data_IF_271958080225
#
_entry.id   IF_271958080225
#
_cell.length_a   1.000
_cell.length_b   1.000
_cell.length_c   1.000
_cell.angle_alpha   90.00
_cell.angle_beta   90.00
_cell.angle_gamma   90.00
#
_symmetry.space_group_name_H-M   'P 1'
#
loop_
_entity.id
_entity.type
_entity.pdbx_description
1 polymer ?
#
# COMPACT_ATOMS: atom_id res chain seq x y z
N UNK A 1 -3.11 21.71 19.82
CA UNK A 1 -3.12 21.30 18.16
C UNK A 1 -4.99 20.90 17.92
N UNK A 2 -5.20 22.08 17.15
CA UNK A 2 -6.77 21.69 16.27
C UNK A 2 -7.22 20.37 15.83
N UNK A 3 -7.43 19.27 16.83
CA UNK A 3 -8.00 17.95 16.30
C UNK A 3 -9.20 18.56 15.51
N UNK A 4 -8.60 18.78 14.15
CA UNK A 4 -9.64 19.11 13.15
C UNK A 4 -10.65 17.41 12.97
N UNK A 5 -11.78 17.31 13.58
CA UNK A 5 -12.59 16.37 13.87
C UNK A 5 -12.96 15.64 12.59
N UNK A 6 -13.24 16.46 11.44
CA UNK A 6 -13.92 15.61 9.92
C UNK A 6 -13.36 16.76 8.78
N UNK A 7 -13.37 16.33 8.22
CA UNK A 7 -12.70 17.13 6.67
C UNK A 7 -13.26 16.53 5.02
N UNK A 8 -13.69 17.51 4.75
CA UNK A 8 -14.27 16.57 3.05
C UNK A 8 -13.46 17.65 2.44
N UNK A 9 -12.25 17.13 1.31
CA UNK A 9 -12.15 18.23 -0.37
C UNK A 9 -12.18 17.81 -1.02
N UNK A 10 -12.33 18.06 -2.66
CA UNK A 10 -12.65 18.05 -3.43
C UNK A 10 -12.05 19.11 -4.66
N UNK A 11 -11.47 18.59 -5.56
CA UNK A 11 -10.78 19.46 -7.29
C UNK A 11 -9.49 20.43 -6.12
N UNK A 12 -8.77 20.18 -5.19
CA UNK A 12 -7.71 20.64 -4.91
C UNK A 12 -6.19 20.39 -5.99
N UNK A 13 -5.83 21.70 -6.53
CA UNK A 13 -4.56 21.03 -7.28
C UNK A 13 -3.32 20.58 -6.28
N UNK A 14 -3.02 21.39 -5.15
CA UNK A 14 -2.00 21.54 -3.86
C UNK A 14 -2.70 21.22 -2.60
N UNK A 15 -2.62 20.10 -1.82
CA UNK A 15 -2.97 20.63 0.05
C UNK A 15 -2.03 19.78 0.83
N UNK A 16 -1.49 20.50 2.25
CA UNK A 16 -1.00 19.25 3.03
C UNK A 16 -2.52 19.66 4.20
N UNK A 17 -2.19 18.61 5.00
CA UNK A 17 -3.30 18.47 6.29
C UNK A 17 -2.14 17.46 6.98
N UNK A 18 -2.82 18.25 8.90
CA UNK A 18 -2.60 17.14 9.45
C UNK A 18 -3.17 17.50 10.84
N UNK A 19 -2.78 16.48 11.71
CA UNK A 19 -3.68 16.14 12.82
C UNK A 19 -5.29 16.77 12.66
N UNK A 20 -5.39 15.59 11.98
CA UNK A 20 -7.14 15.34 11.61
C UNK A 20 -7.61 13.75 12.08
N UNK A 21 -8.56 13.67 12.90
CA UNK A 21 -9.55 12.28 13.26
C UNK A 21 -9.82 11.84 11.67
N UNK A 22 -10.35 12.43 10.80
CA UNK A 22 -11.14 11.74 10.18
C UNK A 22 -10.81 12.39 8.85
N UNK A 23 -10.57 12.23 7.37
CA UNK A 23 -10.45 12.98 6.05
C UNK A 23 -10.88 12.28 4.98
N UNK A 24 -11.99 12.68 4.32
CA UNK A 24 -12.21 12.19 2.68
C UNK A 24 -11.65 13.21 1.84
N UNK A 25 -10.98 12.51 0.63
CA UNK A 25 -10.25 13.34 -0.82
C UNK A 25 -10.99 12.82 -1.73
N UNK A 26 -11.00 13.78 -2.95
CA UNK A 26 -11.42 13.17 -4.19
C UNK A 26 -10.68 14.08 -5.08
N UNK A 27 -10.39 13.57 -6.63
CA UNK A 27 -10.00 15.17 -7.59
C UNK A 27 -8.90 15.58 -7.19
N UNK A 28 -7.79 15.00 -6.60
CA UNK A 28 -6.76 16.04 -6.29
C UNK A 28 -5.53 15.60 -6.89
N UNK A 29 -4.96 16.91 -7.22
CA UNK A 29 -3.49 16.81 -8.01
C UNK A 29 -2.14 16.30 -7.06
N UNK A 30 -1.96 16.98 -5.94
CA UNK A 30 -0.77 16.48 -4.88
C UNK A 30 -1.25 16.85 -3.51
N UNK A 31 -1.38 15.62 -2.71
CA UNK A 31 -1.75 15.63 -1.55
C UNK A 31 -0.41 15.39 -0.45
N UNK A 32 -0.28 16.06 0.78
CA UNK A 32 0.68 15.29 1.79
C UNK A 32 -0.43 15.46 2.85
N UNK A 33 -0.24 14.23 3.55
CA UNK A 33 -0.65 14.02 5.09
C UNK A 33 -0.50 13.50 6.11
N UNK A 34 -0.31 14.23 7.48
CA UNK A 34 0.37 13.61 8.53
C UNK A 34 -0.37 13.36 9.65
N UNK A 35 -0.14 12.74 10.68
CA UNK A 35 -0.97 12.62 11.93
C UNK A 35 -2.30 12.51 11.78
N UNK A 36 -3.06 11.20 11.01
CA UNK A 36 -4.50 11.39 10.42
C UNK A 36 -4.66 10.38 11.37
N UNK A 37 -6.20 10.13 12.07
CA UNK A 37 -6.88 8.74 12.39
C UNK A 37 -7.61 7.84 11.33
N UNK A 38 -8.22 8.17 10.35
CA UNK A 38 -8.89 7.80 9.15
C UNK A 38 -8.54 8.51 8.03
N UNK A 39 -8.35 7.86 7.04
CA UNK A 39 -8.65 8.51 5.57
C UNK A 39 -9.26 7.51 4.43
N UNK A 40 -9.90 8.11 3.66
CA UNK A 40 -10.87 7.91 2.26
C UNK A 40 -10.28 8.66 1.31
N UNK A 41 -9.61 7.97 0.59
CA UNK A 41 -9.32 8.99 -0.91
C UNK A 41 -9.38 8.52 -2.11
N UNK A 42 -9.58 9.23 -3.70
CA UNK A 42 -9.77 8.54 -4.97
C UNK A 42 -9.35 9.52 -5.91
N UNK A 43 -8.94 9.17 -7.20
CA UNK A 43 -8.65 10.03 -8.02
C UNK A 43 -7.70 10.73 -7.67
N UNK A 44 -6.05 10.63 -6.91
CA UNK A 44 -5.16 11.71 -6.53
C UNK A 44 -4.38 11.28 -7.37
N UNK A 45 -3.38 12.18 -8.29
CA UNK A 45 -2.25 12.15 -8.97
C UNK A 45 -1.54 12.04 -8.31
N UNK A 46 -0.95 12.51 -7.03
CA UNK A 46 0.36 12.27 -6.38
C UNK A 46 0.37 12.28 -4.82
N UNK A 47 0.13 11.21 -3.98
CA UNK A 47 -0.06 11.46 -2.43
C UNK A 47 1.10 10.78 -1.44
N UNK A 48 1.27 11.51 -0.60
CA UNK A 48 1.89 11.01 0.49
C UNK A 48 1.62 11.07 1.63
N UNK A 49 1.47 9.73 2.42
CA UNK A 49 1.33 10.07 3.82
C UNK A 49 2.48 9.22 4.82
N UNK A 50 2.01 10.03 6.39
CA UNK A 50 3.05 9.51 7.48
C UNK A 50 2.26 9.68 8.35
N UNK A 51 2.19 8.53 9.55
CA UNK A 51 1.29 8.07 10.49
C UNK A 51 -0.05 8.50 10.74
N UNK A 52 -0.64 7.15 10.29
CA UNK A 52 -1.66 7.08 9.44
C UNK A 52 -2.36 5.86 10.56
N UNK A 53 -3.79 5.90 11.33
CA UNK A 53 -3.79 4.59 11.64
C UNK A 53 -4.85 3.80 10.92
N UNK A 54 -5.83 4.31 9.98
CA UNK A 54 -5.99 3.24 9.07
C UNK A 54 -6.66 4.30 7.91
N UNK A 55 -6.22 3.62 6.31
CA UNK A 55 -6.25 4.30 5.25
C UNK A 55 -7.05 3.38 4.30
N UNK A 56 -8.02 3.74 3.13
CA UNK A 56 -8.52 3.47 2.25
C UNK A 56 -8.26 4.56 0.53
N UNK A 57 -7.48 3.54 0.32
CA UNK A 57 -7.33 4.23 -1.29
C UNK A 57 -8.19 3.51 -2.60
N UNK A 58 -7.83 4.54 -3.62
CA UNK A 58 -8.39 4.13 -5.13
C UNK A 58 -8.04 4.84 -6.11
N UNK A 59 -7.07 4.34 -7.48
CA UNK A 59 -7.12 5.62 -8.46
C UNK A 59 -5.95 6.32 -8.25
N UNK A 60 -4.88 5.54 -7.86
CA UNK A 60 -4.15 6.75 -7.42
C UNK A 60 -3.04 6.83 -8.60
N UNK A 61 -2.16 7.77 -8.75
CA UNK A 61 -1.05 7.61 -9.74
C UNK A 61 0.63 7.22 -8.93
N UNK A 62 0.72 8.38 -8.23
CA UNK A 62 2.04 7.92 -7.11
C UNK A 62 1.64 7.90 -6.02
N UNK A 63 1.89 6.78 -5.11
CA UNK A 63 1.66 6.76 -3.84
C UNK A 63 3.42 6.22 -2.92
N UNK A 64 3.04 7.14 -1.88
CA UNK A 64 4.31 7.11 -1.06
C UNK A 64 3.60 6.54 0.93
N UNK A 65 3.42 6.04 1.17
CA UNK A 65 3.69 5.75 3.12
C UNK A 65 4.52 5.27 3.96
N UNK A 66 4.17 5.61 5.06
CA UNK A 66 5.50 5.24 6.07
C UNK A 66 4.35 4.90 7.20
N UNK A 67 4.54 4.33 8.41
CA UNK A 67 3.62 4.50 10.09
C UNK A 67 2.49 4.07 10.01
N UNK A 68 2.00 2.68 9.14
CA UNK A 68 0.29 2.91 9.11
C UNK A 68 0.14 2.02 9.78
N UNK A 69 -0.75 1.95 10.74
CA UNK A 69 -1.67 0.81 11.22
C UNK A 69 -2.42 0.03 10.21
N UNK A 70 -2.93 0.00 9.36
CA UNK A 70 -4.03 -0.60 8.35
C UNK A 70 -4.09 0.00 7.06
N UNK A 71 -3.71 -0.86 5.70
CA UNK A 71 -4.62 0.09 4.56
C UNK A 71 -5.16 -0.66 3.75
N UNK A 72 -6.17 -0.12 2.95
CA UNK A 72 -6.54 -0.88 1.75
C UNK A 72 -6.34 -0.14 0.41
N UNK A 73 -6.02 -0.98 -0.51
CA UNK A 73 -5.60 0.20 -1.88
C UNK A 73 -5.38 -0.82 -2.68
N UNK A 74 -6.28 0.03 -4.01
CA UNK A 74 -6.99 -0.29 -5.02
C UNK A 74 -6.26 0.39 -6.26
N UNK A 75 -6.05 0.01 -7.52
CA UNK A 75 -5.64 0.70 -8.79
C UNK A 75 -4.44 1.68 -8.22
N UNK A 76 -3.37 0.87 -8.19
CA UNK A 76 -2.36 2.47 -8.11
C UNK A 76 -1.29 2.54 -9.36
N UNK A 77 -0.13 3.20 -9.66
CA UNK A 77 0.48 3.26 -10.75
C UNK A 77 1.81 2.57 -10.28
N UNK A 78 2.05 3.24 -9.25
CA UNK A 78 3.94 3.18 -8.28
C UNK A 78 3.26 3.36 -6.68
N UNK A 79 3.36 2.50 -6.23
CA UNK A 79 3.36 1.99 -4.97
C UNK A 79 4.43 1.82 -3.98
N UNK A 80 4.84 2.97 -3.14
CA UNK A 80 5.92 2.69 -1.83
C UNK A 80 5.44 2.88 -0.75
N UNK A 81 5.73 1.56 0.36
CA UNK A 81 5.40 1.35 1.39
C UNK A 81 6.69 1.11 2.35
N UNK A 82 6.84 1.79 3.61
CA UNK A 82 7.50 1.49 4.80
C UNK A 82 6.57 1.07 6.74
N UNK A 83 7.08 0.44 7.06
CA UNK A 83 6.14 0.32 8.42
C UNK A 83 4.94 0.06 8.31
N UNK A 84 4.54 -1.04 8.20
CA UNK A 84 3.12 -0.80 7.72
C UNK A 84 2.16 -2.42 8.47
N UNK A 85 1.60 -2.16 9.79
CA UNK A 85 0.82 -2.99 10.40
C UNK A 85 0.14 -4.50 9.71
N UNK A 86 -0.92 -3.68 9.04
CA UNK A 86 -1.51 -4.73 8.11
C UNK A 86 -1.52 -4.00 6.93
N UNK A 87 -1.53 -4.59 5.42
CA UNK A 87 -2.22 -4.16 4.14
C UNK A 87 -2.81 -4.95 3.34
N UNK A 88 -3.67 -4.71 2.38
CA UNK A 88 -4.92 -5.57 1.33
C UNK A 88 -4.37 -4.84 0.14
N UNK A 89 -3.91 -5.57 -0.73
CA UNK A 89 -3.60 -4.33 -2.30
C UNK A 89 -4.05 -5.33 -3.31
N UNK A 90 -4.36 -4.09 -4.55
CA UNK A 90 -4.77 -4.58 -5.68
C UNK A 90 -4.38 -4.22 -6.87
N UNK A 91 -4.46 -4.17 -7.80
CA UNK A 91 -4.05 -4.09 -9.04
C UNK A 91 -2.97 -2.61 -9.09
N UNK A 92 -1.72 -3.27 -9.08
CA UNK A 92 -0.82 -2.38 -8.78
C UNK A 92 0.20 -2.29 -10.04
N UNK A 93 0.52 -1.34 -10.58
CA UNK A 93 1.71 -1.01 -11.69
C UNK A 93 3.17 -1.72 -11.45
N UNK A 94 3.55 -0.88 -10.59
CA UNK A 94 5.03 -1.10 -9.56
C UNK A 94 4.89 -1.32 -8.08
N UNK A 95 4.83 -2.14 -6.95
CA UNK A 95 4.92 -2.39 -5.98
C UNK A 95 6.49 -2.12 -5.04
N UNK A 96 6.74 -1.67 -4.30
CA UNK A 96 7.80 -1.34 -3.29
C UNK A 96 7.28 -1.32 -2.18
N UNK A 97 7.75 -2.57 -0.52
CA UNK A 97 7.05 -2.64 0.57
C UNK A 97 8.15 -3.07 1.33
N UNK A 98 8.47 -2.70 2.48
CA UNK A 98 9.39 -3.11 3.32
C UNK A 98 8.65 -3.05 5.23
N UNK A 99 9.26 -4.01 5.97
CA UNK A 99 8.88 -4.14 7.10
C UNK A 99 7.34 -3.67 7.28
N UNK A 100 6.88 -4.39 7.22
CA UNK A 100 5.22 -5.26 6.74
C UNK A 100 5.16 -6.58 7.83
N UNK A 101 4.12 -6.47 8.36
CA UNK A 101 3.68 -7.17 9.73
C UNK A 101 2.57 -8.49 8.74
N UNK A 102 1.65 -7.81 8.03
CA UNK A 102 1.22 -8.84 7.05
C UNK A 102 0.44 -7.85 5.81
N UNK A 103 0.29 -9.06 4.71
CA UNK A 103 0.19 -8.21 3.68
C UNK A 103 -0.76 -9.38 2.51
N UNK A 104 -1.82 -9.27 2.01
CA UNK A 104 -2.32 -9.53 0.96
C UNK A 104 -2.65 -8.71 -0.11
N UNK A 105 -1.73 -9.45 -1.62
CA UNK A 105 -1.59 -8.69 -2.70
C UNK A 105 -2.16 -9.42 -3.48
N UNK A 106 -2.79 -8.61 -4.62
CA UNK A 106 -3.38 -9.54 -6.13
C UNK A 106 -3.00 -8.41 -7.33
N UNK A 107 -2.77 -9.30 -7.91
CA UNK A 107 -2.56 -8.76 -9.50
C UNK A 107 -1.32 -7.39 -9.86
N UNK A 108 -0.43 -7.85 -9.56
CA UNK A 108 1.04 -6.80 -9.15
C UNK A 108 2.16 -6.94 -10.29
N UNK A 109 1.95 -6.07 -11.45
CA UNK A 109 3.14 -6.10 -12.45
C UNK A 109 4.55 -6.47 -12.15
N UNK A 110 4.91 -5.55 -11.21
CA UNK A 110 5.81 -5.56 -10.44
C UNK A 110 6.44 -5.69 -9.26
N UNK A 111 6.97 -6.86 -8.07
CA UNK A 111 6.92 -6.48 -6.79
C UNK A 111 8.05 -6.25 -6.40
N UNK A 112 8.49 -5.97 -5.33
CA UNK A 112 10.10 -5.89 -4.63
C UNK A 112 9.49 -5.84 -3.00
N UNK A 113 9.50 -6.40 -2.39
CA UNK A 113 9.04 -6.72 -0.86
C UNK A 113 10.68 -7.26 -0.08
N UNK A 114 10.98 -6.49 0.99
CA UNK A 114 11.65 -7.15 2.68
C UNK A 114 10.94 -6.98 3.62
N UNK A 115 11.19 -7.77 4.36
CA UNK A 115 11.16 -7.81 5.97
C UNK A 115 9.93 -7.66 5.99
N UNK A 116 9.26 -9.06 5.66
CA UNK A 116 7.71 -9.33 5.76
C UNK A 116 7.39 -10.34 6.91
N UNK A 117 6.39 -10.11 7.94
CA UNK A 117 6.01 -11.31 9.05
C UNK A 117 5.29 -12.43 7.87
N UNK A 118 3.76 -11.74 7.57
CA UNK A 118 3.47 -12.90 6.30
C UNK A 118 2.69 -12.01 5.17
N UNK A 119 2.72 -13.05 4.31
CA UNK A 119 2.28 -12.33 2.90
C UNK A 119 1.55 -13.43 2.13
N UNK A 120 0.61 -13.22 1.62
CA UNK A 120 -0.26 -13.62 0.81
C UNK A 120 -0.13 -13.29 -1.11
N UNK A 121 -0.10 -13.77 -1.66
CA UNK A 121 0.18 -13.12 -3.10
C UNK A 121 -0.26 -14.28 -3.96
N UNK A 122 -1.24 -13.49 -5.47
CA UNK A 122 -1.53 -13.88 -6.24
C UNK A 122 -1.33 -13.28 -7.45
N UNK A 123 -1.17 -13.86 -8.62
CA UNK A 123 -1.13 -13.29 -9.67
C UNK A 123 -0.35 -11.77 -10.19
N UNK A 124 1.47 -12.43 -9.56
CA UNK A 124 2.28 -11.66 -9.57
C UNK A 124 3.30 -11.69 -10.84
N UNK A 125 3.37 -10.97 -11.86
CA UNK A 125 4.33 -10.93 -12.82
C UNK A 125 5.52 -10.76 -12.89
N UNK A 126 6.36 -9.85 -12.36
CA UNK A 126 7.78 -9.88 -11.72
C UNK A 126 7.40 -9.83 -10.09
N UNK A 127 8.73 -10.39 -9.45
CA UNK A 127 9.05 -10.32 -7.97
C UNK A 127 9.99 -10.52 -7.34
N UNK A 128 10.89 -9.60 -6.64
CA UNK A 128 11.92 -9.88 -5.78
C UNK A 128 11.94 -9.86 -4.09
N UNK A 129 11.79 -10.89 -3.33
CA UNK A 129 11.48 -10.98 -1.85
C UNK A 129 12.65 -11.18 -1.51
N UNK A 130 12.91 -10.44 -0.41
CA UNK A 130 14.11 -10.94 0.94
C UNK A 130 13.21 -11.23 2.07
N UNK A 131 13.84 -11.77 3.58
CA UNK A 131 13.50 -11.74 4.77
C UNK A 131 12.25 -11.70 4.96
N UNK A 132 11.02 -13.57 4.07
CA UNK A 132 9.68 -13.29 4.25
C UNK A 132 9.45 -14.44 5.37
N UNK A 133 8.67 -14.43 6.43
CA UNK A 133 8.71 -15.31 7.67
C UNK A 133 7.75 -15.91 7.09
N UNK A 134 6.31 -16.15 6.49
CA UNK A 134 5.56 -16.61 5.96
C UNK A 134 4.93 -16.27 4.92
N UNK A 135 5.01 -17.18 3.40
CA UNK A 135 4.29 -17.01 2.44
C UNK A 135 3.80 -17.92 1.79
N UNK A 136 2.84 -17.02 1.18
CA UNK A 136 1.67 -18.36 0.43
C UNK A 136 1.57 -17.68 -0.93
N UNK A 137 1.77 -18.23 -2.48
CA UNK A 137 1.77 -17.67 -3.55
C UNK A 137 1.24 -18.37 -4.44
N UNK A 138 0.37 -18.02 -5.56
CA UNK A 138 0.00 -18.63 -6.35
C UNK A 138 -0.06 -17.74 -8.01
N UNK A 139 0.00 -18.34 -8.65
CA UNK A 139 0.33 -17.61 -10.01
C UNK A 139 1.41 -16.83 -10.34
N UNK A 140 2.78 -16.82 -9.76
CA UNK A 140 3.75 -15.60 -9.77
C UNK A 140 4.51 -16.18 -10.87
N UNK A 141 4.86 -15.32 -12.03
CA UNK A 141 5.49 -15.14 -13.50
C UNK A 141 7.44 -15.52 -12.91
N UNK A 142 8.15 -14.71 -13.30
CA UNK A 142 10.01 -14.62 -13.07
C UNK A 142 10.25 -14.02 -11.39
N UNK A 143 10.00 -14.82 -10.64
CA UNK A 143 10.72 -14.51 -9.20
C UNK A 143 11.88 -14.82 -8.69
N UNK A 144 12.99 -14.14 -7.81
CA UNK A 144 13.91 -14.09 -7.01
C UNK A 144 13.63 -14.01 -5.35
N UNK A 145 13.70 -14.70 -4.94
CA UNK A 145 13.86 -15.22 -3.72
C UNK A 145 15.27 -15.40 -2.60
N UNK A 146 15.03 -14.60 -1.04
CA UNK A 146 16.83 -14.67 -0.33
C UNK A 146 15.74 -14.88 0.89
N UNK A 147 16.41 -16.17 2.11
CA UNK A 147 15.77 -16.04 3.26
C UNK A 147 14.26 -15.90 4.06
N UNK A 148 13.43 -16.91 3.17
CA UNK A 148 12.03 -17.38 2.80
C UNK A 148 12.15 -18.33 4.49
N UNK A 149 11.04 -18.26 5.31
CA UNK A 149 10.88 -19.08 6.57
C UNK A 149 10.10 -20.19 5.83
N UNK A 150 8.68 -19.87 6.40
CA UNK A 150 8.03 -20.76 5.40
C UNK A 150 7.24 -20.15 4.19
N UNK A 151 6.81 -21.23 2.90
CA UNK A 151 6.58 -20.72 1.74
C UNK A 151 5.38 -21.81 0.98
N UNK A 152 4.99 -21.35 0.73
CA UNK A 152 3.86 -22.75 0.20
C UNK A 152 3.17 -22.29 -1.41
N UNK A 153 3.64 -22.05 -2.63
CA UNK A 153 3.48 -21.96 -3.91
C UNK A 153 2.83 -23.37 -4.46
N UNK A 154 1.96 -22.31 -5.22
CA UNK A 154 0.78 -22.98 -6.21
C UNK A 154 1.03 -22.50 -7.40
N UNK A 155 1.59 -23.14 -8.47
CA UNK A 155 1.90 -22.73 -10.14
C UNK A 155 0.37 -23.43 -10.53
N UNK A 156 -0.73 -22.60 -11.27
CA UNK A 156 -2.00 -22.54 -11.94
C UNK A 156 -1.54 -22.28 -13.52
N UNK A 157 -0.51 -23.38 -14.25
CA UNK A 157 -0.41 -22.77 -15.43
C UNK A 157 0.43 -23.82 -16.12
N UNK A 158 -0.17 -24.12 -17.78
CA UNK A 158 0.34 -25.15 -18.20
C UNK A 158 1.94 -24.51 -18.92
#
# INVERSE_FOLDING_TARGET
MRDIGQSTMRDIGLLTMRDISHSTMRHNGQLTMRDIGQSTMRHIGQLTMRDIGQSTMRHIGQFTMRDIGQSTMRHIGQLTMRDIGQSTIRHIGQLTMSDIGQSTMRHIGQLTMSDIGQSTMRYIGQSTMRDIGQSTMRNIGQFTMRDIGQSTMRHIGQ
#
